data_IF_319495714835
#
_entry.id   IF_319495714835
#
_cell.length_a   1.000
_cell.length_b   1.000
_cell.length_c   1.000
_cell.angle_alpha   90.00
_cell.angle_beta   90.00
_cell.angle_gamma   90.00
#
_symmetry.space_group_name_H-M   'P 1'
#
loop_
_entity.id
_entity.type
_entity.pdbx_description
1 polymer ?
#
# COMPACT_ATOMS: atom_id res chain seq x y z
N UNK A 1 -42.02 43.32 31.47
CA UNK A 1 -41.04 42.15 31.27
C UNK A 1 -40.54 41.68 32.48
N UNK A 2 -40.64 40.02 32.81
CA UNK A 2 -40.44 39.80 34.06
C UNK A 2 -38.84 39.38 34.55
N UNK A 3 -38.49 39.35 35.21
CA UNK A 3 -37.00 39.39 35.13
C UNK A 3 -36.58 37.41 34.72
N UNK A 4 -37.49 36.79 35.12
CA UNK A 4 -37.46 35.58 34.12
C UNK A 4 -37.55 35.30 33.24
N UNK A 5 -38.13 35.81 32.44
CA UNK A 5 -38.32 35.57 31.38
C UNK A 5 -36.76 36.52 30.49
N UNK A 6 -36.06 37.47 30.93
CA UNK A 6 -34.66 37.83 30.14
C UNK A 6 -33.79 36.49 30.44
N UNK A 7 -33.94 35.67 31.82
CA UNK A 7 -32.86 34.68 31.87
C UNK A 7 -33.34 33.83 30.91
N UNK A 8 -34.40 33.57 30.98
CA UNK A 8 -34.28 32.68 29.99
C UNK A 8 -34.11 32.77 28.78
N UNK A 9 -34.42 33.32 28.02
CA UNK A 9 -34.26 33.80 26.42
C UNK A 9 -32.58 33.99 26.05
N UNK A 10 -32.24 35.24 27.47
CA UNK A 10 -31.04 34.67 27.28
C UNK A 10 -29.75 33.12 27.30
N UNK A 11 -30.63 32.70 28.18
CA UNK A 11 -30.17 31.00 28.29
C UNK A 11 -30.37 29.75 26.83
N UNK A 12 -31.36 30.63 26.72
CA UNK A 12 -31.51 29.88 25.29
C UNK A 12 -30.98 29.77 23.84
N UNK A 13 -30.28 32.12 23.86
CA UNK A 13 -29.27 32.18 23.19
C UNK A 13 -28.05 31.29 23.29
N UNK A 14 -27.63 31.42 24.35
CA UNK A 14 -26.02 31.26 24.90
C UNK A 14 -26.35 29.67 24.40
N UNK A 15 -27.29 29.12 24.46
CA UNK A 15 -26.94 27.59 24.38
C UNK A 15 -27.12 27.04 22.81
N UNK A 16 -27.98 27.83 22.05
CA UNK A 16 -28.12 27.93 20.40
C UNK A 16 -26.88 28.29 20.07
N UNK A 17 -26.02 29.05 20.48
CA UNK A 17 -24.34 29.57 20.09
C UNK A 17 -23.66 28.42 20.36
N UNK A 18 -23.76 27.66 21.66
CA UNK A 18 -22.59 27.01 21.94
C UNK A 18 -23.02 25.45 21.29
N UNK A 19 -24.12 25.10 20.76
CA UNK A 19 -24.43 24.05 19.90
C UNK A 19 -23.55 24.50 18.49
N UNK A 20 -24.18 25.40 17.82
CA UNK A 20 -22.88 26.10 16.41
C UNK A 20 -21.97 25.89 16.25
N UNK A 21 -21.09 26.02 17.71
CA UNK A 21 -19.98 26.35 18.20
C UNK A 21 -19.37 24.42 17.83
N UNK A 22 -20.18 23.98 18.88
CA UNK A 22 -19.86 22.90 18.71
C UNK A 22 -20.15 21.70 17.41
N UNK A 23 -21.29 21.58 16.98
CA UNK A 23 -21.34 21.66 15.15
C UNK A 23 -20.33 21.78 14.17
N UNK A 24 -19.49 23.24 14.67
CA UNK A 24 -18.36 23.54 13.83
C UNK A 24 -17.08 22.83 14.13
N UNK A 25 -16.83 23.17 15.83
CA UNK A 25 -15.69 21.72 16.14
C UNK A 25 -15.76 20.55 15.36
N UNK A 26 -16.81 19.65 15.50
CA UNK A 26 -17.25 18.47 15.12
C UNK A 26 -16.66 18.15 13.45
N UNK A 27 -17.11 19.20 12.87
CA UNK A 27 -17.09 19.55 11.24
C UNK A 27 -15.72 19.39 11.19
N UNK A 28 -14.88 20.66 11.50
CA UNK A 28 -13.47 20.42 11.42
C UNK A 28 -12.77 19.70 11.88
N UNK A 29 -13.02 18.68 13.42
CA UNK A 29 -12.31 17.47 13.51
C UNK A 29 -12.49 16.43 12.45
N UNK A 30 -13.71 16.27 11.93
CA UNK A 30 -14.09 15.55 10.89
C UNK A 30 -13.28 15.65 9.74
N UNK A 31 -12.77 17.15 9.29
CA UNK A 31 -12.00 17.40 8.17
C UNK A 31 -10.57 17.13 8.42
N UNK A 32 -10.18 17.37 10.21
CA UNK A 32 -8.58 17.03 10.04
C UNK A 32 -8.41 15.33 10.18
N UNK A 33 -9.53 14.75 10.75
CA UNK A 33 -9.61 13.10 10.47
C UNK A 33 -8.93 12.50 9.49
N UNK A 34 -10.08 13.30 8.28
CA UNK A 34 -9.76 12.36 6.92
C UNK A 34 -8.49 13.26 6.37
N UNK A 35 -8.04 14.02 6.18
CA UNK A 35 -6.77 14.73 6.27
C UNK A 35 -5.97 13.96 6.97
N UNK A 36 -5.59 13.82 7.90
CA UNK A 36 -4.86 12.60 8.87
C UNK A 36 -4.59 11.28 8.18
N UNK A 37 -5.89 10.30 7.82
CA UNK A 37 -6.19 9.30 6.70
C UNK A 37 -5.64 9.26 6.04
N UNK A 38 -5.77 10.31 5.18
CA UNK A 38 -4.64 10.60 3.63
C UNK A 38 -3.90 10.39 3.51
N UNK A 39 -3.01 10.79 4.29
CA UNK A 39 -1.70 11.56 4.93
C UNK A 39 -0.91 10.09 5.19
N UNK A 40 -1.29 8.89 6.19
CA UNK A 40 -1.24 8.13 6.17
C UNK A 40 -1.43 7.09 5.58
N UNK A 41 -2.18 7.15 4.64
CA UNK A 41 -2.58 6.24 3.66
C UNK A 41 -1.35 6.61 2.33
N UNK A 42 -1.27 7.81 2.08
CA UNK A 42 -0.03 8.38 1.03
C UNK A 42 1.83 7.73 1.77
N UNK A 43 1.82 7.64 2.58
CA UNK A 43 2.79 7.44 3.77
C UNK A 43 3.02 5.82 3.26
N UNK A 44 1.85 5.04 3.83
CA UNK A 44 1.84 3.39 3.76
C UNK A 44 2.40 3.48 2.54
N UNK A 45 1.70 3.69 1.58
CA UNK A 45 1.65 3.49 -0.28
C UNK A 45 3.23 4.26 -0.74
N UNK A 46 3.88 5.10 -0.14
CA UNK A 46 5.31 4.87 -0.37
C UNK A 46 6.29 4.26 0.08
N UNK A 47 6.10 4.01 1.43
CA UNK A 47 6.96 2.68 2.21
C UNK A 47 6.70 1.38 1.48
N UNK A 48 5.36 0.96 0.75
CA UNK A 48 5.20 -0.30 0.14
C UNK A 48 6.11 0.11 -1.10
N UNK A 49 5.57 0.67 -2.00
CA UNK A 49 6.34 1.27 -3.31
C UNK A 49 7.86 1.37 -3.25
N UNK A 50 8.39 1.62 -2.03
CA UNK A 50 9.98 0.94 -2.05
C UNK A 50 10.52 -0.32 -1.70
N UNK A 51 9.94 -0.67 -0.68
CA UNK A 51 9.93 -2.31 -0.27
C UNK A 51 9.86 -2.86 -1.94
N UNK A 52 8.69 -2.85 -3.06
CA UNK A 52 8.83 -3.44 -3.87
C UNK A 52 9.22 -2.84 -5.13
N UNK A 53 10.23 -2.08 -4.82
CA UNK A 53 11.45 -1.14 -5.85
C UNK A 53 12.60 -1.78 -5.42
N UNK A 54 12.87 -2.67 -3.92
CA UNK A 54 13.80 -3.53 -3.71
C UNK A 54 13.57 -5.08 -3.88
N UNK A 55 12.38 -5.44 -4.06
CA UNK A 55 12.04 -6.72 -4.36
C UNK A 55 12.23 -6.87 -6.00
N UNK A 56 12.35 -5.88 -6.47
CA UNK A 56 12.46 -5.62 -8.10
C UNK A 56 14.25 -5.56 -8.11
N UNK A 57 14.66 -4.94 -7.67
CA UNK A 57 16.02 -5.17 -7.88
C UNK A 57 16.75 -6.94 -6.93
N UNK A 58 16.16 -7.42 -5.99
CA UNK A 58 16.08 -8.88 -5.69
C UNK A 58 15.50 -9.60 -6.90
N UNK A 59 14.64 -9.30 -7.51
CA UNK A 59 13.83 -10.69 -8.46
C UNK A 59 15.51 -10.20 -9.96
N UNK A 60 15.62 -8.97 -10.39
CA UNK A 60 16.64 -8.67 -10.87
C UNK A 60 17.91 -9.49 -10.87
N UNK A 61 18.47 -10.04 -9.72
CA UNK A 61 19.52 -11.31 -9.47
C UNK A 61 19.14 -12.86 -9.27
N UNK A 62 17.96 -12.82 -10.24
CA UNK A 62 17.42 -14.36 -9.88
C UNK A 62 17.95 -14.56 -11.28
N UNK A 63 18.87 -16.25 -11.11
CA UNK A 63 19.17 -16.77 -12.46
C UNK A 63 18.16 -17.35 -13.22
N UNK A 64 18.29 -17.05 -14.25
CA UNK A 64 17.57 -18.07 -15.37
C UNK A 64 17.90 -19.56 -15.98
N UNK A 65 19.10 -19.52 -15.64
CA UNK A 65 19.51 -21.15 -15.83
C UNK A 65 19.76 -21.93 -14.37
N UNK A 66 19.95 -23.02 -14.19
CA UNK A 66 20.17 -23.76 -13.00
C UNK A 66 22.10 -24.07 -12.75
N UNK A 67 22.33 -24.08 -14.32
CA UNK A 67 23.52 -24.54 -14.70
C UNK A 67 24.47 -23.12 -14.34
N UNK A 68 24.10 -22.08 -14.66
CA UNK A 68 25.06 -20.54 -14.63
C UNK A 68 24.75 -19.77 -13.41
N UNK A 69 24.83 -20.68 -12.34
CA UNK A 69 24.66 -19.65 -11.26
C UNK A 69 25.64 -18.70 -10.91
N UNK A 70 26.06 -17.46 -10.64
CA UNK A 70 26.93 -16.43 -10.31
C UNK A 70 27.23 -16.80 -8.85
N UNK A 71 28.72 -17.22 -8.40
CA UNK A 71 28.90 -17.47 -7.42
C UNK A 71 28.28 -16.58 -6.36
N UNK A 72 28.33 -16.85 -5.10
CA UNK A 72 27.62 -15.99 -3.88
C UNK A 72 26.27 -15.78 -4.16
N UNK A 73 25.30 -16.28 -5.05
CA UNK A 73 24.26 -16.25 -5.76
C UNK A 73 23.58 -16.71 -5.12
N UNK A 74 22.35 -16.95 -3.89
CA UNK A 74 21.09 -17.92 -3.14
C UNK A 74 20.15 -17.50 -3.60
N UNK A 75 19.27 -18.66 -4.43
CA UNK A 75 18.15 -18.56 -5.26
C UNK A 75 17.29 -18.04 -4.38
N UNK A 76 17.48 -19.71 -3.27
CA UNK A 76 16.56 -19.70 -2.63
C UNK A 76 16.38 -18.61 -1.49
N UNK A 77 17.13 -17.88 -0.88
CA UNK A 77 17.45 -16.40 0.05
C UNK A 77 16.91 -15.17 -0.98
N UNK A 78 17.25 -15.30 -1.89
CA UNK A 78 16.20 -14.31 -3.03
C UNK A 78 14.74 -14.64 -3.15
N UNK A 79 14.36 -15.31 -3.41
CA UNK A 79 12.99 -16.14 -3.40
C UNK A 79 12.35 -15.33 -2.12
N UNK A 80 13.27 -16.13 -0.98
CA UNK A 80 12.37 -15.76 0.29
C UNK A 80 11.95 -14.34 0.31
N UNK A 81 13.14 -13.74 0.46
CA UNK A 81 13.50 -12.35 0.66
C UNK A 81 11.85 -11.17 -0.58
N UNK A 82 12.10 -11.77 -1.58
CA UNK A 82 11.53 -11.10 -2.45
C UNK A 82 9.52 -11.87 -2.12
N UNK A 83 9.88 -12.67 -1.58
CA UNK A 83 7.86 -13.15 -0.93
C UNK A 83 8.22 -12.30 0.32
N UNK A 84 8.39 -12.15 1.03
CA UNK A 84 8.84 -11.04 2.48
C UNK A 84 7.91 -9.94 2.03
N UNK A 85 8.65 -9.70 0.48
CA UNK A 85 8.88 -8.05 0.60
C UNK A 85 7.07 -7.85 0.09
N UNK A 86 6.52 -9.09 -0.91
CA UNK A 86 5.18 -9.08 -1.33
C UNK A 86 3.98 -9.41 0.01
N UNK A 87 4.95 -10.36 1.11
CA UNK A 87 3.39 -10.75 2.16
C UNK A 87 3.43 -9.40 3.27
N UNK A 88 4.72 -8.38 3.23
CA UNK A 88 4.49 -7.29 3.75
C UNK A 88 3.40 -6.03 3.14
N UNK A 89 3.86 -5.77 2.10
CA UNK A 89 2.67 -5.32 1.00
C UNK A 89 1.53 -5.49 1.13
N UNK A 90 1.00 -6.72 0.98
CA UNK A 90 -0.12 -7.51 1.06
C UNK A 90 -1.07 -6.91 2.29
N UNK A 91 -0.16 -7.18 3.71
CA UNK A 91 -0.69 -7.11 4.73
C UNK A 91 -1.14 -5.46 4.38
N UNK A 92 -0.31 -4.77 4.14
CA UNK A 92 -0.41 -3.55 4.74
C UNK A 92 -1.54 -2.55 3.79
N UNK A 93 -1.65 -3.33 2.01
CA UNK A 93 -2.63 -2.79 1.75
C UNK A 93 -4.14 -2.70 1.89
N UNK A 94 -5.30 -2.29 1.52
CA UNK A 94 -6.61 -2.46 2.34
C UNK A 94 -6.85 -3.09 1.26
N UNK A 95 -7.59 -4.39 1.70
CA UNK A 95 -8.18 -5.86 0.76
C UNK A 95 -9.49 -5.09 0.00
N UNK A 96 -10.28 -3.90 0.38
CA UNK A 96 -11.14 -3.03 -0.71
C UNK A 96 -10.85 -1.91 -0.64
N UNK A 97 -11.31 -1.46 -2.23
CA UNK A 97 -11.07 0.37 -2.23
C UNK A 97 -10.31 0.33 -3.65
N UNK A 98 -9.40 1.38 -3.49
CA UNK A 98 -8.63 2.54 -4.37
C UNK A 98 -7.23 1.46 -4.80
N UNK A 99 -6.63 0.49 -3.63
CA UNK A 99 -5.74 -0.21 -3.21
C UNK A 99 -5.67 -1.62 -3.94
N UNK A 100 -7.08 -1.90 -4.20
CA UNK A 100 -7.22 -2.85 -5.09
C UNK A 100 -6.76 -4.02 -6.11
N UNK A 101 -6.66 -2.90 -7.19
CA UNK A 101 -5.61 -3.17 -8.39
C UNK A 101 -4.14 -3.56 -8.20
N UNK A 102 -3.77 -2.97 -7.27
CA UNK A 102 -2.42 -3.15 -6.99
C UNK A 102 -2.11 -4.28 -6.16
N UNK A 103 -3.02 -4.38 -5.23
CA UNK A 103 -3.24 -5.94 -4.43
C UNK A 103 -3.26 -6.89 -5.34
N UNK A 104 -4.16 -6.66 -6.48
CA UNK A 104 -4.68 -7.99 -7.71
C UNK A 104 -2.99 -8.31 -8.46
N UNK A 105 -2.06 -6.83 -8.57
CA UNK A 105 -0.58 -7.23 -9.22
C UNK A 105 -0.30 -7.49 -8.37
N UNK A 106 0.08 -7.48 -7.38
CA UNK A 106 0.97 -8.07 -6.08
C UNK A 106 0.82 -9.91 -6.28
N UNK A 107 -0.45 -9.83 -6.46
CA UNK A 107 -0.71 -11.37 -5.70
C UNK A 107 -0.37 -12.49 -7.24
N UNK A 108 -0.71 -11.66 -8.51
CA UNK A 108 -0.37 -12.26 -9.64
C UNK A 108 1.43 -11.96 -9.61
N UNK A 109 1.91 -11.31 -9.10
CA UNK A 109 3.39 -11.66 -9.11
C UNK A 109 4.39 -12.45 -8.13
N UNK A 110 3.13 -12.83 -7.09
CA UNK A 110 3.56 -13.72 -6.33
C UNK A 110 2.89 -15.24 -6.86
N UNK A 111 2.08 -15.02 -7.17
CA UNK A 111 1.74 -16.74 -8.35
C UNK A 111 3.49 -16.63 -9.58
N UNK A 112 3.65 -16.08 -9.90
CA UNK A 112 4.76 -15.91 -10.90
C UNK A 112 6.16 -16.34 -10.03
N UNK A 113 6.05 -15.83 -8.80
CA UNK A 113 7.32 -16.21 -8.15
C UNK A 113 7.20 -17.65 -7.48
N UNK A 114 6.10 -17.66 -7.67
CA UNK A 114 6.35 -19.21 -6.98
C UNK A 114 5.60 -20.51 -8.23
N UNK A 115 5.67 -20.06 -9.60
CA UNK A 115 6.10 -21.07 -10.40
C UNK A 115 7.31 -20.93 -10.70
N UNK A 116 8.05 -19.58 -10.86
CA UNK A 116 9.73 -19.62 -10.81
C UNK A 116 10.08 -20.48 -9.85
N UNK A 117 9.71 -20.71 -8.54
CA UNK A 117 10.50 -21.62 -7.30
C UNK A 117 10.11 -23.17 -8.06
N UNK A 118 8.87 -23.39 -8.07
CA UNK A 118 8.99 -24.72 -8.73
C UNK A 118 9.59 -25.27 -9.36
N UNK A 119 9.82 -24.06 -10.86
CA UNK A 119 10.54 -25.02 -11.61
C UNK A 119 11.99 -24.94 -11.32
N UNK A 120 12.53 -23.76 -11.03
CA UNK A 120 13.79 -23.75 -9.82
C UNK A 120 13.87 -25.32 -9.29
N UNK A 121 13.20 -25.53 -8.37
CA UNK A 121 13.30 -26.87 -7.64
C UNK A 121 13.06 -28.02 -8.36
N UNK A 122 12.51 -27.66 -9.59
CA UNK A 122 12.39 -29.15 -10.66
C UNK A 122 13.74 -28.96 -11.37
N UNK A 123 14.90 -28.25 -11.13
CA UNK A 123 16.46 -27.94 -11.58
C UNK A 123 16.08 -27.62 -13.27
N UNK A 124 14.90 -26.89 -13.79
CA UNK A 124 14.72 -26.64 -15.22
C UNK A 124 14.12 -25.07 -15.21
N UNK A 125 14.70 -24.25 -14.42
CA UNK A 125 14.28 -22.97 -14.28
C UNK A 125 14.06 -22.24 -15.73
N UNK A 126 12.51 -21.79 -15.86
CA UNK A 126 12.06 -20.95 -17.33
C UNK A 126 12.63 -19.72 -17.08
N UNK A 127 13.48 -19.38 -18.25
CA UNK A 127 14.04 -18.02 -18.08
C UNK A 127 12.49 -16.74 -18.23
N UNK A 128 11.74 -17.37 -18.91
CA UNK A 128 10.28 -16.50 -19.21
C UNK A 128 9.39 -16.16 -18.13
N UNK A 129 9.77 -16.99 -16.68
CA UNK A 129 8.93 -16.61 -15.73
C UNK A 129 9.69 -15.28 -14.84
N UNK A 130 10.96 -15.40 -14.91
CA UNK A 130 11.90 -14.29 -14.63
C UNK A 130 11.45 -12.62 -15.15
N UNK A 131 11.57 -13.08 -16.53
CA UNK A 131 11.58 -11.77 -17.18
C UNK A 131 9.77 -10.97 -17.00
N UNK A 132 8.80 -12.10 -16.78
CA UNK A 132 7.74 -12.02 -17.09
C UNK A 132 7.25 -11.07 -15.40
N UNK A 133 8.03 -11.92 -14.57
CA UNK A 133 7.85 -11.58 -12.73
C UNK A 133 8.96 -10.22 -13.13
N UNK A 134 9.68 -10.19 -13.41
CA UNK A 134 10.60 -8.47 -13.79
C UNK A 134 9.90 -7.14 -14.25
N UNK A 135 8.81 -7.77 -15.26
CA UNK A 135 7.69 -6.94 -16.78
C UNK A 135 6.60 -6.92 -15.36
N UNK A 136 6.01 -7.52 -14.80
CA UNK A 136 5.07 -7.50 -13.67
C UNK A 136 5.91 -6.56 -12.50
N UNK A 137 6.54 -6.81 -11.82
CA UNK A 137 7.07 -6.21 -10.77
C UNK A 137 7.26 -4.10 -11.51
N UNK A 138 7.72 -4.34 -12.27
CA UNK A 138 7.74 -2.95 -12.62
C UNK A 138 6.52 -2.35 -12.90
N UNK A 139 5.64 -2.70 -13.78
CA UNK A 139 3.78 -2.62 -13.76
C UNK A 139 3.30 -2.04 -12.48
N UNK A 140 3.55 -2.71 -11.57
CA UNK A 140 3.17 -2.44 -9.97
C UNK A 140 3.81 -1.64 -9.39
N UNK A 141 5.37 -1.11 -9.59
CA UNK A 141 5.80 -0.05 -9.15
C UNK A 141 5.56 1.47 -9.91
N UNK A 142 5.35 1.22 -11.31
CA UNK A 142 4.98 2.56 -12.24
C UNK A 142 3.28 2.94 -11.65
N UNK A 143 2.12 1.73 -11.46
CA UNK A 143 1.37 1.88 -11.10
C UNK A 143 0.70 2.17 -9.48
N UNK A 144 1.74 1.94 -8.78
CA UNK A 144 2.02 2.53 -7.29
C UNK A 144 2.15 3.95 -7.50
N UNK A 145 3.34 4.44 -8.28
CA UNK A 145 3.98 5.69 -8.63
C UNK A 145 3.04 6.44 -9.09
N UNK A 146 2.20 6.22 -9.89
CA UNK A 146 0.97 6.68 -10.80
C UNK A 146 0.22 7.13 -9.47
N UNK A 147 -0.19 6.28 -8.75
CA UNK A 147 -0.79 6.63 -7.27
C UNK A 147 -0.76 7.37 -6.28
N UNK A 148 0.36 7.10 -6.04
CA UNK A 148 0.95 8.21 -4.97
C UNK A 148 0.93 9.86 -5.81
N UNK A 149 1.06 9.96 -6.70
CA UNK A 149 1.27 11.51 -7.89
C UNK A 149 -0.06 11.56 -7.68
N UNK A 150 -1.20 11.08 -7.94
CA UNK A 150 -2.39 11.63 -8.03
C UNK A 150 -3.07 11.83 -6.47
N UNK A 151 -1.97 11.32 -5.32
CA UNK A 151 -2.58 12.03 -4.11
C UNK A 151 -1.63 13.76 -3.58
N UNK A 152 -1.00 13.83 -4.59
CA UNK A 152 -0.53 14.82 -4.66
C UNK A 152 -1.43 16.15 -5.15
#
# INVERSE_FOLDING_TARGET
MTWDSIVTITGTLVTLLGMGVTIWQVTKARNYKDQIKFDIRKINLTNIADRLKRAQDEIRRLPTSSQTVPRGIRPRELIHKTREHFDIALSSLNTLGPDASVRALIVEAQRKLNSYEISWNSGNPNPQDVHDLQANMQDIVSTMSSTIYQME
#
